data_IF_400828125287
#
_entry.id   IF_400828125287
#
_cell.length_a   1.000
_cell.length_b   1.000
_cell.length_c   1.000
_cell.angle_alpha   90.00
_cell.angle_beta   90.00
_cell.angle_gamma   90.00
#
_symmetry.space_group_name_H-M   'P 1'
#
loop_
_entity.id
_entity.type
_entity.pdbx_description
1 polymer ?
#
# COMPACT_ATOMS: atom_id res chain seq x y z
N UNK A 1 2.17 7.70 20.25
CA UNK A 1 0.44 6.78 21.02
C UNK A 1 0.65 5.69 20.12
N UNK A 2 0.11 4.49 21.18
CA UNK A 2 -0.61 3.78 21.30
C UNK A 2 -1.59 3.13 20.22
N UNK A 3 -1.32 2.98 19.29
CA UNK A 3 -3.29 2.84 18.62
C UNK A 3 -3.79 1.59 19.05
N UNK A 4 -5.59 2.36 19.37
CA UNK A 4 -6.21 1.03 19.34
C UNK A 4 -6.58 0.33 18.30
N UNK A 5 -6.18 -1.51 17.58
CA UNK A 5 -6.65 -1.46 16.85
C UNK A 5 -7.77 -2.80 16.38
N UNK A 6 -8.60 -1.92 15.39
CA UNK A 6 -9.70 -3.07 15.48
C UNK A 6 -9.29 -3.97 14.38
N UNK A 7 -9.53 -4.84 14.57
CA UNK A 7 -9.47 -6.33 13.10
C UNK A 7 -10.58 -7.06 12.83
N UNK A 8 -10.78 -6.68 11.69
CA UNK A 8 -11.86 -7.00 10.82
C UNK A 8 -12.08 -8.18 9.94
N UNK A 9 -12.61 -8.80 10.20
CA UNK A 9 -12.69 -10.12 9.45
C UNK A 9 -14.59 -10.64 8.94
N UNK A 10 -14.52 -11.37 7.48
CA UNK A 10 -15.38 -11.83 7.08
C UNK A 10 -16.02 -13.45 7.59
N UNK A 11 -17.18 -13.65 7.70
CA UNK A 11 -17.68 -14.80 7.64
C UNK A 11 -17.50 -15.78 6.62
N UNK A 12 -17.52 -15.13 5.36
CA UNK A 12 -16.76 -15.82 4.22
C UNK A 12 -15.86 -16.57 4.04
N UNK A 13 -14.70 -16.38 4.61
CA UNK A 13 -13.48 -16.39 4.53
C UNK A 13 -12.53 -16.26 5.78
N UNK A 14 -12.95 -16.69 6.87
CA UNK A 14 -11.94 -16.43 8.23
C UNK A 14 -10.47 -17.18 7.79
N UNK A 15 -10.03 -18.11 7.21
CA UNK A 15 -8.23 -18.51 7.06
C UNK A 15 -7.55 -17.44 6.39
N UNK A 16 -7.74 -17.11 5.23
CA UNK A 16 -7.12 -15.92 4.46
C UNK A 16 -6.29 -14.77 5.91
N UNK A 17 -7.51 -14.16 6.05
CA UNK A 17 -7.10 -13.17 7.35
C UNK A 17 -5.96 -13.98 8.23
N UNK A 18 -6.11 -14.89 8.54
CA UNK A 18 -5.80 -15.40 9.98
C UNK A 18 -4.04 -15.53 9.83
N UNK A 19 -3.35 -15.12 8.82
CA UNK A 19 -2.27 -14.56 9.08
C UNK A 19 -1.75 -13.63 9.51
N UNK A 20 -2.65 -12.26 9.13
CA UNK A 20 -2.18 -11.36 10.42
C UNK A 20 -2.65 -11.58 11.60
N UNK A 21 -3.60 -12.13 11.88
CA UNK A 21 -3.92 -12.74 13.58
C UNK A 21 -2.60 -13.63 13.77
N UNK A 22 -2.22 -14.54 13.38
CA UNK A 22 -0.85 -14.67 14.11
C UNK A 22 0.24 -14.02 13.87
N UNK A 23 0.38 -13.63 13.03
CA UNK A 23 1.68 -12.45 13.47
C UNK A 23 1.62 -11.20 14.35
N UNK A 24 0.40 -10.44 14.71
CA UNK A 24 0.04 -9.53 16.05
C UNK A 24 -0.29 -10.88 17.15
N UNK A 25 -0.70 -12.17 16.68
CA UNK A 25 -0.32 -12.31 18.06
C UNK A 25 1.13 -13.51 18.55
N UNK A 26 1.31 -13.47 17.73
CA UNK A 26 3.38 -13.90 17.77
C UNK A 26 3.89 -12.79 18.08
N UNK A 27 3.57 -11.76 17.92
CA UNK A 27 4.73 -10.42 18.42
C UNK A 27 3.86 -10.02 19.51
N UNK A 28 2.80 -10.53 19.94
CA UNK A 28 1.91 -9.74 21.30
C UNK A 28 1.26 -8.22 20.90
N UNK A 29 0.91 -8.20 20.13
CA UNK A 29 0.23 -6.68 19.31
C UNK A 29 -0.91 -6.93 19.44
N UNK A 30 -1.61 -6.26 20.81
CA UNK A 30 -3.31 -6.70 20.83
C UNK A 30 -4.30 -5.85 19.78
N UNK A 31 -5.43 -6.35 19.74
CA UNK A 31 -6.81 -5.93 18.80
C UNK A 31 -7.78 -6.57 19.33
N UNK A 32 -8.82 -5.52 19.01
CA UNK A 32 -10.06 -6.22 19.31
C UNK A 32 -10.77 -6.84 17.71
N UNK A 33 -10.66 -8.42 17.50
CA UNK A 33 -11.47 -8.88 16.54
C UNK A 33 -12.72 -8.84 16.51
N UNK A 34 -13.11 -8.18 15.55
CA UNK A 34 -15.03 -8.34 15.04
C UNK A 34 -15.47 -8.42 13.80
N UNK A 35 -16.70 -8.88 13.42
CA UNK A 35 -16.94 -8.96 12.24
C UNK A 35 -17.30 -8.01 11.89
N UNK A 36 -17.10 -8.19 9.80
CA UNK A 36 -17.35 -7.24 8.82
C UNK A 36 -19.14 -6.30 9.51
N UNK A 37 -19.74 -7.69 9.66
CA UNK A 37 -21.03 -6.52 9.77
C UNK A 37 -21.59 -5.52 11.26
N UNK A 38 -20.73 -5.45 11.48
CA UNK A 38 -20.77 -4.73 13.23
C UNK A 38 -19.97 -3.74 12.80
N UNK A 39 -19.91 -3.44 11.33
CA UNK A 39 -18.68 -1.88 10.86
C UNK A 39 -19.99 -0.86 11.08
N UNK A 40 -21.58 -1.58 10.65
CA UNK A 40 -22.58 -0.46 11.01
C UNK A 40 -22.90 -0.01 12.02
N UNK A 41 -22.45 -0.55 13.05
CA UNK A 41 -22.99 0.03 14.86
C UNK A 41 -22.05 1.38 14.53
N UNK A 42 -21.42 1.25 13.67
CA UNK A 42 -20.67 2.93 13.34
C UNK A 42 -19.74 3.61 14.92
N UNK A 43 -19.42 4.71 15.37
CA UNK A 43 -18.72 5.30 16.17
C UNK A 43 -17.56 4.93 16.42
N UNK A 44 -16.94 3.98 15.01
CA UNK A 44 -15.50 3.06 15.22
C UNK A 44 -14.32 4.29 15.72
N UNK A 45 -14.28 5.48 15.45
CA UNK A 45 -13.19 6.37 15.70
C UNK A 45 -12.98 6.81 17.12
N UNK A 46 -14.18 6.88 17.55
CA UNK A 46 -14.18 6.70 19.05
C UNK A 46 -13.81 5.12 19.98
N UNK A 47 -13.50 4.29 19.30
CA UNK A 47 -13.32 2.66 19.53
C UNK A 47 -11.84 2.22 19.04
N UNK A 48 -11.79 3.14 17.67
CA UNK A 48 -10.49 1.93 17.14
C UNK A 48 -9.40 3.97 16.82
N UNK A 49 -7.76 3.81 16.87
CA UNK A 49 -7.20 4.46 15.54
C UNK A 49 -6.81 3.59 14.26
N UNK A 50 -6.61 2.54 14.42
CA UNK A 50 -5.98 2.12 13.38
C UNK A 50 -7.19 0.59 13.01
N UNK A 51 -7.82 0.34 11.83
CA UNK A 51 -8.72 -0.46 11.17
C UNK A 51 -7.98 -1.75 10.60
N UNK A 52 -7.84 -2.88 11.00
CA UNK A 52 -7.05 -3.74 9.69
C UNK A 52 -8.35 -4.83 9.14
N UNK A 53 -8.46 -4.88 7.96
CA UNK A 53 -9.12 -5.16 7.09
C UNK A 53 -8.47 -6.22 5.83
N UNK A 54 -8.00 -7.57 6.78
CA UNK A 54 -7.06 -8.50 5.59
C UNK A 54 -7.83 -8.99 4.77
N UNK A 55 -6.64 -9.09 3.41
CA UNK A 55 -7.38 -10.30 2.81
C UNK A 55 -8.48 -11.67 3.09
N UNK A 56 -9.77 -11.19 2.40
CA UNK A 56 -10.84 -12.75 2.75
C UNK A 56 -11.24 -13.01 1.26
N UNK A 57 -10.49 -13.07 0.02
CA UNK A 57 -10.93 -13.50 -1.26
C UNK A 57 -12.08 -12.99 -1.95
N UNK A 58 -12.60 -13.41 -2.77
CA UNK A 58 -13.66 -12.59 -3.60
C UNK A 58 -13.61 -11.02 -3.87
N UNK A 59 -14.50 -10.91 -4.64
CA UNK A 59 -14.66 -9.42 -5.11
C UNK A 59 -15.24 -8.34 -3.79
N UNK A 60 -14.70 -6.99 -4.90
CA UNK A 60 -15.19 -5.86 -3.64
C UNK A 60 -17.04 -6.39 -3.31
N UNK A 61 -17.75 -6.30 -4.22
CA UNK A 61 -18.88 -6.46 -3.97
C UNK A 61 -19.54 -7.76 -3.21
N UNK A 62 -18.81 -8.74 -3.73
CA UNK A 62 -19.03 -9.98 -2.37
C UNK A 62 -18.72 -10.09 -1.33
N UNK A 63 -17.79 -9.39 -0.83
CA UNK A 63 -17.17 -8.73 0.32
C UNK A 63 -17.98 -7.76 1.24
N UNK A 64 -18.62 -6.92 0.51
CA UNK A 64 -19.46 -5.48 0.79
C UNK A 64 -21.41 -6.47 1.39
N UNK A 65 -21.32 -7.50 0.24
CA UNK A 65 -22.60 -8.29 0.63
C UNK A 65 -22.20 -9.39 1.33
N UNK A 66 -20.71 -9.86 2.15
CA UNK A 66 -20.89 -10.85 2.50
C UNK A 66 -21.35 -12.01 2.21
N UNK A 67 -22.07 -13.07 3.43
CA UNK A 67 -22.55 -14.54 3.08
C UNK A 67 -24.12 -14.26 2.35
N UNK A 68 -24.20 -14.88 1.28
CA UNK A 68 -25.54 -14.56 1.10
C UNK A 68 -26.95 -15.26 1.92
N UNK A 69 -28.05 -13.91 1.86
CA UNK A 69 -29.19 -14.96 2.80
C UNK A 69 -30.04 -15.49 2.16
N UNK A 70 -29.53 -16.44 1.59
CA UNK A 70 -30.49 -17.93 1.35
C UNK A 70 -31.10 -18.68 2.03
N UNK A 71 -32.60 -18.38 1.92
CA UNK A 71 -34.16 -18.11 3.03
C UNK A 71 -34.32 -17.75 3.62
N UNK A 72 -35.19 -17.60 4.52
CA UNK A 72 -35.74 -16.78 5.80
C UNK A 72 -34.80 -17.38 6.98
N UNK A 73 -34.59 -18.42 7.05
CA UNK A 73 -33.59 -19.34 8.39
C UNK A 73 -31.84 -18.25 8.59
N UNK A 74 -31.89 -17.97 10.01
CA UNK A 74 -30.83 -17.61 9.88
C UNK A 74 -29.50 -18.36 10.59
N UNK A 75 -28.06 -18.44 10.07
CA UNK A 75 -27.14 -19.42 9.76
C UNK A 75 -26.55 -19.24 11.29
N UNK A 76 -26.74 -19.61 12.91
CA UNK A 76 -25.85 -19.12 13.74
C UNK A 76 -24.90 -20.01 14.24
N UNK A 77 -23.82 -19.11 14.29
CA UNK A 77 -22.27 -19.91 14.60
C UNK A 77 -22.41 -19.74 16.06
N UNK A 78 -22.67 -20.36 16.65
CA UNK A 78 -22.45 -20.23 18.34
C UNK A 78 -22.02 -21.45 19.24
N UNK A 79 -21.22 -21.71 20.58
CA UNK A 79 -21.53 -22.48 20.88
C UNK A 79 -23.08 -23.02 21.72
N UNK A 80 -23.47 -24.03 21.36
CA UNK A 80 -24.24 -25.27 21.56
C UNK A 80 -23.93 -26.69 22.53
N UNK A 81 -24.86 -27.00 23.44
CA UNK A 81 -24.49 -28.43 23.67
C UNK A 81 -23.98 -29.14 23.17
N UNK A 82 -24.15 -29.75 21.33
CA UNK A 82 -23.68 -30.00 20.30
C UNK A 82 -22.46 -29.73 19.43
N UNK A 83 -22.11 -28.50 19.78
CA UNK A 83 -21.40 -27.86 19.39
C UNK A 83 -20.60 -26.68 20.37
N UNK A 84 -19.33 -27.84 21.46
CA UNK A 84 -18.96 -27.07 22.42
C UNK A 84 -17.70 -26.61 22.03
N UNK A 85 -17.21 -26.41 21.02
CA UNK A 85 -15.48 -26.29 20.51
C UNK A 85 -15.88 -24.82 19.49
N UNK A 86 -17.24 -24.67 19.19
CA UNK A 86 -17.08 -23.44 17.98
C UNK A 86 -17.29 -22.49 18.75
N UNK A 87 -17.34 -21.10 18.09
CA UNK A 87 -17.40 -19.83 18.48
C UNK A 87 -16.09 -19.50 19.52
N UNK A 88 -15.41 -19.75 19.60
CA UNK A 88 -14.13 -19.64 20.61
C UNK A 88 -13.79 -17.92 20.47
N UNK A 89 -13.60 -17.47 19.30
CA UNK A 89 -13.05 -15.74 19.39
C UNK A 89 -14.26 -15.13 18.94
N UNK A 90 -15.28 -15.27 18.00
CA UNK A 90 -16.14 -14.95 18.35
C UNK A 90 -17.85 -15.68 18.15
N UNK A 91 -18.82 -15.00 18.30
CA UNK A 91 -20.35 -16.20 18.19
C UNK A 91 -21.44 -14.88 17.33
N UNK A 92 -21.82 -15.08 16.22
CA UNK A 92 -23.45 -14.81 15.74
C UNK A 92 -24.22 -15.15 16.11
N UNK A 93 -25.70 -14.80 15.96
CA UNK A 93 -26.97 -15.33 15.43
C UNK A 93 -27.31 -15.44 14.59
N UNK A 94 -26.92 -14.82 13.15
CA UNK A 94 -26.63 -14.96 11.83
C UNK A 94 -25.46 -14.27 11.44
N UNK A 95 -24.37 -15.82 11.02
CA UNK A 95 -23.35 -15.39 9.85
C UNK A 95 -23.52 -14.53 8.87
N UNK A 96 -24.83 -14.97 7.98
CA UNK A 96 -25.39 -14.30 6.59
C UNK A 96 -25.57 -12.66 6.40
N UNK A 97 -24.93 -12.21 5.29
CA UNK A 97 -24.51 -10.59 5.45
C UNK A 97 -23.00 -10.14 5.58
N UNK A 98 -22.77 -9.38 4.91
CA UNK A 98 -21.75 -8.47 5.19
C UNK A 98 -21.81 -7.01 5.80
N UNK A 99 -20.51 -5.85 5.72
CA UNK A 99 -21.14 -4.78 6.33
C UNK A 99 -22.09 -3.84 5.09
N UNK A 100 -22.88 -4.35 3.88
CA UNK A 100 -23.27 -3.73 3.21
C UNK A 100 -22.77 -2.45 3.06
N UNK A 101 -23.52 -1.19 1.88
CA UNK A 101 -23.05 -0.35 2.09
C UNK A 101 -23.19 1.04 3.07
N UNK A 102 -23.73 0.69 3.97
CA UNK A 102 -23.88 1.21 5.49
C UNK A 102 -22.97 1.09 6.20
N UNK A 103 -22.05 0.15 6.02
CA UNK A 103 -20.83 -0.13 7.25
C UNK A 103 -19.63 -0.03 6.18
N UNK A 104 -19.27 0.58 4.75
CA UNK A 104 -18.44 0.42 3.60
C UNK A 104 -18.68 1.97 4.39
N UNK A 105 -19.64 2.84 4.31
CA UNK A 105 -19.65 4.67 4.55
C UNK A 105 -19.13 4.96 6.12
N UNK A 106 -19.52 3.78 7.07
CA UNK A 106 -19.08 4.41 8.81
C UNK A 106 -17.64 3.58 8.43
N UNK A 107 -16.29 2.65 7.32
CA UNK A 107 -15.48 2.31 7.70
C UNK A 107 -14.32 3.65 6.59
N UNK A 108 -15.61 4.63 5.54
CA UNK A 108 -14.88 5.95 4.97
C UNK A 108 -15.16 6.88 6.35
N UNK A 109 -16.24 6.63 6.51
CA UNK A 109 -16.23 8.14 7.67
C UNK A 109 -15.26 8.10 8.76
N UNK A 110 -15.01 7.00 9.46
CA UNK A 110 -13.59 6.44 10.17
C UNK A 110 -12.47 7.09 9.68
N UNK A 111 -11.81 6.92 8.69
CA UNK A 111 -10.89 7.42 7.80
C UNK A 111 -10.74 8.92 7.94
N UNK A 112 -12.10 9.46 7.19
CA UNK A 112 -11.93 10.62 7.37
C UNK A 112 -11.65 12.10 8.75
N UNK A 113 -12.39 10.96 9.43
CA UNK A 113 -12.09 11.74 10.95
C UNK A 113 -10.96 11.60 11.43
N UNK A 114 -9.62 10.90 10.71
CA UNK A 114 -8.54 10.28 11.35
C UNK A 114 -7.76 9.61 11.68
N UNK A 115 -8.78 8.30 11.58
CA UNK A 115 -8.33 7.01 11.66
C UNK A 115 -7.50 6.03 10.27
N UNK A 116 -6.50 5.56 10.69
CA UNK A 116 -5.63 4.76 9.56
C UNK A 116 -6.55 3.25 9.00
N UNK A 117 -6.80 3.00 8.03
CA UNK A 117 -7.32 1.82 7.66
C UNK A 117 -6.80 0.90 6.49
N UNK A 118 -6.47 0.22 7.11
CA UNK A 118 -5.60 -0.90 6.74
C UNK A 118 -5.64 -1.90 6.16
N UNK A 119 -5.61 -2.24 4.35
CA UNK A 119 -6.47 -2.93 3.84
C UNK A 119 -5.48 -3.97 2.86
N UNK A 120 -5.64 -5.31 2.66
CA UNK A 120 -4.74 -6.15 2.02
C UNK A 120 -5.16 -7.26 1.12
N UNK A 121 -4.83 -7.47 0.17
CA UNK A 121 -5.03 -8.11 -0.99
C UNK A 121 -7.00 -7.57 -1.48
N UNK A 122 -7.55 -8.56 -1.86
CA UNK A 122 -8.45 -8.61 -2.44
C UNK A 122 -9.47 -7.62 -1.66
N UNK A 123 -9.45 -7.22 -0.61
CA UNK A 123 -10.01 -5.89 0.75
C UNK A 123 -9.03 -4.62 0.15
N UNK A 124 -8.29 -4.50 -0.40
CA UNK A 124 -8.16 -3.42 -0.68
C UNK A 124 -8.30 -2.88 -2.19
N UNK A 125 -9.18 -3.86 -2.59
CA UNK A 125 -9.90 -2.89 -3.87
C UNK A 125 -11.27 -2.46 -3.63
N UNK A 126 -12.03 -2.47 -2.56
CA UNK A 126 -13.33 -2.22 -2.36
C UNK A 126 -13.22 -0.51 -2.67
N UNK A 127 -12.54 0.14 -1.52
CA UNK A 127 -12.03 1.65 -1.80
C UNK A 127 -12.31 2.05 -2.77
N UNK A 128 -11.54 1.83 -4.00
CA UNK A 128 -10.81 2.19 -4.96
C UNK A 128 -12.62 1.81 -6.42
N UNK A 129 -12.89 0.35 -6.45
CA UNK A 129 -14.14 -0.16 -6.76
C UNK A 129 -15.56 1.00 -6.22
N UNK A 130 -15.82 1.16 -5.49
CA UNK A 130 -17.06 2.12 -4.91
C UNK A 130 -16.39 3.39 -4.79
N UNK A 131 -15.91 3.78 -5.11
CA UNK A 131 -15.42 5.34 -6.01
C UNK A 131 -14.73 6.51 -4.42
N UNK A 132 -14.56 5.68 -3.49
CA UNK A 132 -13.89 6.25 -2.28
C UNK A 132 -12.59 7.05 -2.25
N UNK A 133 -11.44 5.82 -2.70
CA UNK A 133 -10.38 6.41 -2.91
C UNK A 133 -10.10 6.97 -4.26
N UNK A 134 -10.05 8.20 -4.54
CA UNK A 134 -10.10 8.79 -6.47
C UNK A 134 -8.49 8.23 -7.03
N UNK A 135 -8.33 8.39 -8.31
CA UNK A 135 -6.85 8.27 -9.10
C UNK A 135 -6.11 6.80 -8.38
N UNK A 136 -6.84 5.83 -7.72
CA UNK A 136 -6.88 4.55 -7.51
C UNK A 136 -7.27 3.70 -8.82
N UNK A 137 -7.00 3.03 -9.30
CA UNK A 137 -7.48 1.95 -10.22
C UNK A 137 -7.34 0.22 -9.87
N UNK A 138 -8.40 -0.54 -10.01
CA UNK A 138 -8.11 -2.11 -10.03
C UNK A 138 -8.33 -2.24 -11.27
N UNK A 139 -7.33 -3.16 -11.90
CA UNK A 139 -7.14 -3.60 -13.39
C UNK A 139 -6.68 -5.19 -12.85
N UNK A 140 -7.50 -5.82 -13.97
CA UNK A 140 -7.77 -7.70 -14.02
C UNK A 140 -7.38 -8.03 -15.18
N UNK A 141 -5.77 -7.48 -15.92
CA UNK A 141 -5.34 -8.37 -16.88
C UNK A 141 -5.36 -9.36 -17.24
N UNK A 142 -6.66 -10.09 -18.31
CA UNK A 142 -6.53 -11.32 -18.64
C UNK A 142 -5.51 -12.42 -18.91
N UNK A 143 -4.52 -11.83 -19.73
CA UNK A 143 -3.25 -12.42 -20.08
C UNK A 143 -2.36 -12.67 -18.82
N UNK A 144 -2.33 -11.74 -17.68
CA UNK A 144 -1.34 -12.19 -16.66
C UNK A 144 -1.66 -13.27 -15.99
N UNK A 145 -0.67 -13.91 -15.99
CA UNK A 145 -0.89 -15.66 -15.02
C UNK A 145 0.38 -15.40 -14.02
N UNK A 146 -0.19 -15.72 -12.69
CA UNK A 146 1.24 -15.32 -11.27
C UNK A 146 0.27 -16.12 -10.76
N UNK A 147 0.92 -17.51 -10.30
CA UNK A 147 0.08 -17.99 -9.08
C UNK A 147 1.15 -18.62 -7.75
N UNK A 148 0.53 -17.73 -7.04
CA UNK A 148 1.86 -17.89 -5.88
C UNK A 148 3.51 -17.91 -5.73
N UNK A 149 4.00 -17.07 -6.42
CA UNK A 149 5.23 -15.87 -6.89
C UNK A 149 5.87 -14.93 -5.78
N UNK A 150 7.37 -15.47 -5.34
CA UNK A 150 7.85 -14.15 -5.07
C UNK A 150 8.71 -13.19 -6.67
N UNK A 151 8.12 -11.69 -5.88
CA UNK A 151 8.68 -10.99 -7.01
C UNK A 151 9.09 -10.09 -6.56
N UNK A 152 10.03 -9.54 -7.48
CA UNK A 152 10.56 -8.15 -7.07
C UNK A 152 9.91 -7.07 -6.81
N UNK A 153 9.68 -6.04 -6.07
CA UNK A 153 9.18 -5.06 -5.63
C UNK A 153 10.16 -4.39 -5.19
N UNK A 154 10.02 -2.87 -5.77
CA UNK A 154 11.16 -1.68 -5.47
C UNK A 154 10.05 -0.61 -4.32
N UNK A 155 10.45 0.00 -3.17
CA UNK A 155 10.23 0.60 -2.38
C UNK A 155 10.53 1.99 -3.22
N UNK A 156 9.66 2.69 -3.96
CA UNK A 156 9.41 4.17 -4.34
C UNK A 156 9.94 5.36 -3.58
N UNK A 157 9.32 5.48 -2.31
CA UNK A 157 8.88 6.24 -1.45
C UNK A 157 9.44 5.67 -0.02
N UNK A 158 10.96 5.55 0.29
CA UNK A 158 12.11 5.32 1.28
C UNK A 158 11.89 6.67 2.52
N UNK A 159 11.35 7.13 1.97
CA UNK A 159 10.34 8.84 3.26
C UNK A 159 9.05 8.76 3.29
N UNK A 160 8.32 7.55 3.03
CA UNK A 160 7.10 7.30 4.02
C UNK A 160 7.53 6.54 4.85
N UNK A 161 6.84 6.67 6.05
CA UNK A 161 6.76 5.90 7.25
C UNK A 161 6.87 4.04 7.13
N UNK A 162 5.98 3.73 6.22
CA UNK A 162 5.67 2.86 5.96
C UNK A 162 6.93 2.31 5.55
N UNK A 163 7.74 2.70 4.63
CA UNK A 163 9.51 2.36 4.19
C UNK A 163 10.21 2.61 5.18
N UNK A 164 10.26 2.65 6.65
CA UNK A 164 11.05 3.29 7.62
C UNK A 164 11.92 1.60 8.10
N UNK A 165 12.92 1.46 8.15
CA UNK A 165 13.79 0.25 8.76
C UNK A 165 14.78 -0.32 7.43
N UNK A 166 14.16 0.36 6.24
CA UNK A 166 14.49 -0.97 5.10
C UNK A 166 15.88 0.56 4.77
N UNK A 167 16.69 -0.39 4.07
CA UNK A 167 18.03 -0.30 3.53
C UNK A 167 18.62 0.01 2.16
N UNK A 168 17.55 -1.00 1.77
CA UNK A 168 17.34 -0.91 0.20
C UNK A 168 16.00 -0.91 -0.47
N UNK A 169 16.27 -0.42 -1.36
CA UNK A 169 14.78 -0.41 -2.08
C UNK A 169 13.93 -1.33 -2.49
N UNK A 170 15.04 -2.52 -3.31
CA UNK A 170 14.29 -4.15 -3.29
C UNK A 170 13.82 -4.76 -2.37
N UNK A 171 13.26 -5.14 -2.68
CA UNK A 171 12.13 -6.55 -1.74
C UNK A 171 11.68 -7.45 -2.22
N UNK A 172 11.97 -8.73 -2.22
CA UNK A 172 10.99 -9.85 -2.46
C UNK A 172 9.74 -10.22 -1.68
N UNK A 173 8.66 -9.96 -3.14
CA UNK A 173 7.16 -9.90 -2.25
C UNK A 173 6.45 -10.82 -2.66
N UNK A 174 5.49 -11.26 -1.85
CA UNK A 174 4.81 -12.72 -2.19
C UNK A 174 3.93 -12.01 -3.14
N UNK A 175 3.01 -12.36 -4.20
CA UNK A 175 2.44 -11.62 -5.23
C UNK A 175 1.56 -13.32 -5.94
N UNK A 176 -0.22 -13.21 -6.12
CA UNK A 176 -0.71 -14.42 -6.44
C UNK A 176 -2.39 -13.56 -6.79
N UNK A 177 -1.64 -13.46 -8.38
CA UNK A 177 -2.79 -12.72 -9.51
C UNK A 177 -3.24 -11.69 -9.32
N UNK A 178 -3.72 -11.15 -7.84
CA UNK A 178 -4.58 -10.12 -7.91
C UNK A 178 -4.45 -9.65 -6.61
N UNK A 179 -4.66 -8.49 -6.10
CA UNK A 179 -5.09 -7.54 -7.00
C UNK A 179 -3.99 -6.62 -8.39
N UNK A 180 -3.82 -6.38 -9.18
CA UNK A 180 -3.31 -4.93 -10.00
C UNK A 180 -3.87 -3.96 -9.50
N UNK A 181 -3.16 -2.75 -8.95
CA UNK A 181 -3.28 -1.92 -8.68
C UNK A 181 -2.63 -0.53 -9.25
N UNK A 182 -3.60 0.36 -9.96
CA UNK A 182 -2.53 1.51 -10.50
C UNK A 182 -2.62 2.57 -10.14
N UNK A 183 -2.07 3.67 -9.92
CA UNK A 183 -2.55 4.65 -9.66
C UNK A 183 -2.08 5.73 -10.96
N UNK A 184 -2.88 6.89 -11.32
CA UNK A 184 -3.21 7.66 -12.33
C UNK A 184 -1.78 8.49 -12.54
N UNK A 185 -1.09 8.65 -12.64
CA UNK A 185 -0.27 9.33 -12.85
C UNK A 185 -0.36 11.04 -13.23
N UNK A 186 -0.74 12.43 -12.21
CA UNK A 186 -1.15 13.27 -12.80
C UNK A 186 0.22 14.35 -13.69
N UNK A 187 -0.54 14.39 -15.05
CA UNK A 187 0.30 14.35 -15.99
C UNK A 187 -0.03 14.37 -17.45
N UNK A 188 -0.89 15.43 -17.64
CA UNK A 188 -1.36 15.45 -19.11
C UNK A 188 -2.40 14.80 -19.58
N UNK A 189 -3.66 15.61 -19.52
CA UNK A 189 -5.02 14.99 -20.38
C UNK A 189 -4.34 14.78 -22.22
N UNK A 190 -4.82 13.31 -22.25
CA UNK A 190 -4.67 12.69 -23.40
C UNK A 190 -5.91 11.48 -23.60
N UNK A 191 -6.36 11.65 -23.82
CA UNK A 191 -7.30 10.55 -24.91
C UNK A 191 -6.73 9.36 -25.27
N UNK A 192 -5.89 8.65 -24.41
CA UNK A 192 -5.02 8.06 -25.40
C UNK A 192 -5.46 6.28 -25.21
N UNK A 193 -6.39 5.83 -26.47
CA UNK A 193 -6.28 4.69 -27.17
C UNK A 193 -5.18 4.18 -27.21
N UNK A 194 -4.61 3.73 -26.12
CA UNK A 194 -2.90 3.29 -26.26
C UNK A 194 -3.51 1.37 -27.25
N UNK A 195 -3.71 1.80 -28.58
CA UNK A 195 -2.88 0.58 -29.31
C UNK A 195 -1.76 0.16 -29.51
N UNK A 196 -2.04 -1.24 -28.86
CA UNK A 196 -0.79 -2.20 -28.56
C UNK A 196 -0.13 -2.05 -29.86
N UNK A 197 1.31 -2.31 -29.60
CA UNK A 197 1.63 -2.19 -30.84
C UNK A 197 1.82 -3.85 -31.12
N UNK A 198 1.99 -3.75 -32.49
CA UNK A 198 1.15 -5.46 -32.77
C UNK A 198 2.68 -6.40 -32.16
N UNK A 199 2.75 -7.25 -31.50
CA UNK A 199 3.87 -8.68 -30.93
C UNK A 199 3.29 -9.28 -31.08
N UNK A 200 4.06 -10.15 -32.17
CA UNK A 200 4.34 -11.54 -32.53
C UNK A 200 3.51 -12.76 -31.74
N UNK A 201 2.48 -13.34 -32.31
CA UNK A 201 1.91 -14.49 -31.20
C UNK A 201 2.67 -15.72 -31.26
N UNK A 202 3.60 -15.56 -31.47
CA UNK A 202 4.17 -16.93 -31.76
C UNK A 202 6.30 -16.76 -31.46
N UNK A 203 6.46 -15.82 -30.43
CA UNK A 203 7.85 -15.58 -30.15
C UNK A 203 8.13 -16.86 -29.12
N UNK A 204 8.69 -17.64 -28.93
CA UNK A 204 10.12 -18.36 -28.92
C UNK A 204 9.91 -18.59 -27.16
N UNK A 205 9.37 -20.00 -26.71
CA UNK A 205 9.46 -21.22 -25.76
C UNK A 205 10.63 -20.85 -24.71
N UNK A 206 10.81 -21.06 -23.75
CA UNK A 206 11.97 -21.18 -22.88
C UNK A 206 12.01 -21.55 -21.45
N UNK A 207 10.77 -22.74 -20.63
CA UNK A 207 11.00 -23.38 -20.32
C UNK A 207 10.21 -24.47 -20.22
N UNK A 208 10.24 -25.53 -20.69
CA UNK A 208 9.64 -27.01 -20.69
C UNK A 208 9.19 -27.67 -19.45
N UNK A 209 8.01 -27.58 -18.75
CA UNK A 209 7.53 -27.95 -17.26
C UNK A 209 6.86 -29.17 -17.30
N UNK A 210 6.58 -29.71 -18.47
CA UNK A 210 5.96 -31.00 -18.72
C UNK A 210 6.52 -31.93 -19.21
N UNK A 211 7.37 -33.34 -18.04
CA UNK A 211 7.76 -34.69 -18.59
C UNK A 211 6.63 -35.40 -19.14
N UNK A 212 5.56 -34.83 -19.56
CA UNK A 212 4.63 -36.36 -19.97
C UNK A 212 3.39 -35.55 -20.92
N UNK A 213 4.08 -34.94 -21.66
CA UNK A 213 4.08 -34.28 -23.07
C UNK A 213 2.52 -34.54 -23.82
N UNK A 214 2.25 -36.21 -23.30
CA UNK A 214 1.51 -37.58 -24.32
C UNK A 214 0.73 -37.58 -22.93
N UNK A 215 -0.65 -37.58 -23.18
CA UNK A 215 -1.55 -37.97 -22.16
C UNK A 215 -1.43 -39.36 -22.78
N UNK A 216 -1.40 -40.65 -22.35
CA UNK A 216 -2.48 -41.54 -22.62
C UNK A 216 -4.25 -41.73 -22.38
N UNK A 217 -5.25 -41.30 -23.45
CA UNK A 217 -6.54 -41.12 -23.53
C UNK A 217 -7.08 -42.30 -22.74
N UNK A 218 -7.84 -42.30 -21.43
CA UNK A 218 -9.03 -43.24 -21.20
C UNK A 218 -9.85 -42.52 -20.93
N UNK A 219 -10.70 -42.58 -21.00
CA UNK A 219 -12.11 -41.93 -21.02
C UNK A 219 -12.72 -40.97 -21.38
N UNK A 220 -13.98 -41.33 -22.23
CA UNK A 220 -14.94 -39.98 -22.89
C UNK A 220 -15.59 -39.18 -21.82
N UNK A 221 -15.21 -37.76 -21.58
CA UNK A 221 -15.86 -36.65 -21.03
C UNK A 221 -16.28 -35.85 -21.96
N UNK A 222 -17.02 -35.60 -22.67
CA UNK A 222 -17.21 -33.86 -23.06
C UNK A 222 -16.98 -33.52 -22.37
N UNK A 223 -16.04 -32.47 -21.92
CA UNK A 223 -16.04 -30.86 -21.47
C UNK A 223 -17.19 -29.75 -21.98
N UNK A 224 -17.93 -29.88 -20.98
CA UNK A 224 -18.87 -28.35 -20.96
C UNK A 224 -17.91 -27.31 -21.30
N UNK A 225 -18.24 -26.74 -22.58
CA UNK A 225 -17.63 -25.49 -22.93
C UNK A 225 -18.29 -24.07 -22.46
N UNK A 226 -18.89 -24.36 -21.15
CA UNK A 226 -19.01 -23.14 -19.72
C UNK A 226 -18.23 -23.23 -18.76
N UNK A 227 -17.34 -23.35 -18.87
CA UNK A 227 -16.27 -23.00 -17.72
C UNK A 227 -15.57 -21.62 -18.27
N UNK A 228 -16.55 -20.80 -17.13
CA UNK A 228 -16.40 -19.44 -17.53
C UNK A 228 -14.67 -19.06 -17.10
N UNK A 229 -13.93 -18.25 -17.92
CA UNK A 229 -12.32 -17.85 -17.01
C UNK A 229 -12.89 -17.22 -15.53
N UNK A 230 -12.49 -17.51 -14.49
CA UNK A 230 -11.77 -17.17 -13.46
C UNK A 230 -10.89 -16.11 -13.41
N UNK A 231 -11.74 -14.60 -13.87
CA UNK A 231 -10.95 -13.64 -13.95
C UNK A 231 -11.76 -12.32 -14.40
N UNK A 232 -13.47 -12.58 -14.26
CA UNK A 232 -13.87 -10.87 -14.03
C UNK A 232 -14.73 -11.42 -12.27
N UNK A 233 -13.60 -10.27 -11.79
CA UNK A 233 -14.57 -9.49 -10.34
C UNK A 233 -15.72 -8.98 -10.33
N UNK A 234 -16.63 -9.58 -10.19
CA UNK A 234 -18.07 -8.68 -10.15
C UNK A 234 -17.49 -7.09 -9.50
N UNK A 235 -17.77 -6.24 -10.75
CA UNK A 235 -17.55 -4.74 -10.15
C UNK A 235 -19.13 -4.19 -9.34
N UNK A 236 -18.83 -3.99 -8.65
CA UNK A 236 -19.79 -2.45 -7.72
C UNK A 236 -21.27 -2.10 -9.24
N UNK A 237 -22.27 -2.33 -9.07
CA UNK A 237 -23.29 -2.22 -9.93
C UNK A 237 -23.39 -0.73 -9.91
N UNK A 238 -23.53 0.31 -10.93
CA UNK A 238 -23.51 1.64 -10.82
C UNK A 238 -24.70 1.99 -9.81
N UNK A 239 -25.66 1.60 -9.54
CA UNK A 239 -26.38 1.75 -8.64
C UNK A 239 -26.25 1.56 -7.20
N UNK A 240 -25.18 1.09 -7.27
CA UNK A 240 -24.81 0.34 -5.41
C UNK A 240 -23.85 1.80 -5.45
N UNK A 241 -22.92 1.53 -6.56
CA UNK A 241 -21.96 2.66 -6.59
C UNK A 241 -22.37 4.54 -6.00
N UNK A 242 -23.59 4.68 -6.83
CA UNK A 242 -24.32 5.63 -6.69
C UNK A 242 -24.89 5.93 -4.94
N UNK A 243 -25.25 4.84 -4.36
CA UNK A 243 -26.09 4.52 -3.30
C UNK A 243 -24.97 5.23 -2.24
N UNK A 244 -23.64 4.26 -2.37
CA UNK A 244 -22.56 4.59 -1.51
C UNK A 244 -22.07 5.57 -1.42
N UNK A 245 -22.12 7.07 -2.71
CA UNK A 245 -21.69 7.82 -3.21
C UNK A 245 -23.08 9.21 -2.33
N UNK A 246 -24.02 8.81 -2.75
CA UNK A 246 -25.31 9.29 -1.97
C UNK A 246 -25.03 9.59 -0.37
N UNK A 247 -25.07 8.24 0.40
CA UNK A 247 -24.95 8.03 1.73
C UNK A 247 -23.57 8.92 2.79
N UNK A 248 -22.65 8.70 1.30
CA UNK A 248 -21.40 8.90 2.06
C UNK A 248 -21.36 11.08 1.89
N UNK A 249 -22.21 11.54 0.80
CA UNK A 249 -21.96 12.47 1.05
C UNK A 249 -23.38 13.56 2.11
N UNK A 250 -24.20 12.29 2.28
CA UNK A 250 -25.15 12.66 3.28
C UNK A 250 -24.59 12.28 4.89
N UNK A 251 -23.43 11.38 4.58
CA UNK A 251 -22.55 11.74 6.03
C UNK A 251 -21.30 12.66 5.79
N UNK A 252 -21.41 13.66 5.23
CA UNK A 252 -20.65 14.44 5.18
C UNK A 252 -18.82 13.95 4.79
N UNK A 253 -19.10 13.16 3.82
CA UNK A 253 -17.52 12.27 3.58
C UNK A 253 -17.60 13.48 2.55
N UNK A 254 -16.34 13.95 2.29
CA UNK A 254 -15.65 14.52 1.37
C UNK A 254 -14.27 13.34 0.82
N UNK A 255 -14.87 13.03 -0.46
CA UNK A 255 -13.81 12.22 -1.40
C UNK A 255 -13.25 13.27 -2.15
N UNK A 256 -12.02 13.57 -1.16
CA UNK A 256 -11.15 14.82 -2.06
C UNK A 256 -10.20 14.16 -3.18
N UNK A 257 -9.96 14.95 -3.96
CA UNK A 257 -8.84 14.47 -5.04
C UNK A 257 -7.46 14.49 -4.65
N UNK A 258 -7.80 14.16 -3.09
CA UNK A 258 -5.97 13.67 -2.97
C UNK A 258 -5.28 12.90 -3.81
N UNK A 259 -4.21 13.10 -4.28
CA UNK A 259 -3.23 12.20 -4.76
C UNK A 259 -2.33 11.29 -3.99
N UNK A 260 -3.45 9.93 -4.55
CA UNK A 260 -2.09 8.76 -3.73
C UNK A 260 -1.06 8.44 -3.54
N UNK A 261 -0.09 8.51 -2.13
CA UNK A 261 1.37 8.17 -2.02
C UNK A 261 1.20 6.74 -2.17
N UNK A 262 2.26 6.51 -3.66
CA UNK A 262 3.00 5.07 -4.17
C UNK A 262 3.92 4.74 -3.40
N UNK A 263 3.83 3.87 -2.31
CA UNK A 263 5.18 3.33 -1.51
C UNK A 263 6.25 2.25 -2.44
N UNK A 264 5.13 1.82 -2.89
CA UNK A 264 5.78 0.58 -3.52
C UNK A 264 5.51 0.41 -4.75
N UNK A 265 5.95 0.34 -5.45
CA UNK A 265 5.95 -0.65 -7.11
C UNK A 265 7.10 -2.07 -7.22
N UNK A 266 5.78 -2.79 -8.56
CA UNK A 266 6.11 -4.00 -8.52
C UNK A 266 7.46 -3.47 -9.52
N UNK A 267 8.77 -4.59 -9.73
CA UNK A 267 9.74 -4.08 -10.71
C UNK A 267 9.33 -3.41 -12.26
N UNK A 268 10.08 -2.20 -12.56
CA UNK A 268 9.96 -1.55 -13.82
C UNK A 268 10.34 -2.73 -15.09
N UNK A 269 11.13 -3.76 -14.59
CA UNK A 269 11.42 -4.51 -15.74
C UNK A 269 11.40 -5.82 -15.30
N UNK A 270 9.84 -6.70 -16.57
CA UNK A 270 9.36 -7.79 -16.38
C UNK A 270 10.41 -8.93 -16.46
N UNK A 271 11.64 -8.73 -17.15
CA UNK A 271 12.57 -9.60 -16.88
C UNK A 271 13.76 -10.38 -15.65
N UNK A 272 13.08 -9.56 -15.38
CA UNK A 272 13.65 -9.34 -13.75
C UNK A 272 13.02 -9.55 -12.22
N UNK A 273 11.78 -9.76 -12.97
CA UNK A 273 10.65 -9.15 -11.69
C UNK A 273 10.52 -10.61 -10.83
N UNK A 274 10.66 -12.16 -11.69
CA UNK A 274 10.46 -13.36 -11.35
C UNK A 274 11.29 -13.65 -10.27
N UNK A 275 11.43 -13.67 -9.16
CA UNK A 275 12.33 -14.64 -8.14
C UNK A 275 12.30 -15.79 -7.69
N UNK A 276 11.24 -16.21 -7.94
CA UNK A 276 10.40 -17.90 -7.37
C UNK A 276 9.00 -17.96 -8.16
N UNK A 277 8.56 -19.08 -8.29
CA UNK A 277 7.05 -19.51 -9.08
C UNK A 277 6.94 -19.59 -10.04
N UNK A 278 6.07 -18.93 -10.51
CA UNK A 278 5.39 -18.74 -11.82
C UNK A 278 4.93 -17.47 -12.84
N UNK A 279 5.64 -16.80 -13.45
CA UNK A 279 5.33 -15.64 -14.04
C UNK A 279 4.97 -15.93 -15.44
N UNK A 280 3.83 -15.50 -15.87
CA UNK A 280 3.50 -15.31 -17.68
C UNK A 280 2.74 -14.11 -17.65
N UNK A 281 3.68 -13.40 -18.70
CA UNK A 281 2.89 -11.85 -19.19
C UNK A 281 3.06 -10.47 -17.79
N UNK A 282 4.14 -10.65 -17.60
CA UNK A 282 4.66 -9.71 -16.39
C UNK A 282 4.61 -8.40 -17.06
N UNK A 283 4.80 -8.22 -17.88
CA UNK A 283 4.51 -7.10 -18.95
C UNK A 283 3.39 -5.87 -17.87
N UNK A 284 2.35 -6.86 -17.81
CA UNK A 284 1.27 -5.84 -17.26
C UNK A 284 0.93 -6.13 -15.67
N UNK A 285 2.51 -6.54 -14.71
CA UNK A 285 2.42 -5.76 -13.29
C UNK A 285 3.30 -5.15 -13.53
N UNK A 286 4.66 -4.51 -14.70
CA UNK A 286 5.83 -3.52 -14.75
C UNK A 286 4.68 -2.22 -14.34
N UNK A 287 5.62 -1.86 -12.83
CA UNK A 287 5.43 -0.44 -12.37
C UNK A 287 4.19 -0.54 -11.85
N UNK A 288 3.52 -1.57 -11.66
CA UNK A 288 2.13 -1.49 -10.73
C UNK A 288 2.71 -1.26 -9.25
N UNK A 289 0.89 -0.79 -8.53
CA UNK A 289 1.52 -0.59 -7.27
C UNK A 289 1.40 -1.66 -6.25
N UNK A 290 2.49 -1.79 -5.40
CA UNK A 290 2.70 -2.99 -4.61
C UNK A 290 1.99 -2.37 -3.62
N UNK A 291 2.43 -1.65 -2.66
CA UNK A 291 1.48 -0.45 -1.84
C UNK A 291 1.57 0.47 -1.99
N UNK A 292 0.48 1.71 -1.24
CA UNK A 292 0.12 2.28 -1.37
C UNK A 292 -0.39 3.32 -0.32
N UNK A 293 -0.70 4.30 0.52
CA UNK A 293 -1.17 5.32 1.33
C UNK A 293 -1.99 6.05 0.58
N UNK A 294 -3.45 6.00 0.88
CA UNK A 294 -4.43 7.16 0.05
C UNK A 294 -5.00 8.27 1.67
N UNK A 295 -4.91 9.31 1.19
CA UNK A 295 -5.31 10.21 2.37
C UNK A 295 -7.13 10.67 2.21
N UNK A 296 -7.77 10.77 3.56
CA UNK A 296 -8.63 10.60 3.29
C UNK A 296 -8.95 11.44 4.20
N UNK A 297 -9.78 12.53 4.04
CA UNK A 297 -9.92 14.06 5.29
C UNK A 297 -8.76 13.91 5.96
N UNK A 298 -8.94 13.35 7.57
CA UNK A 298 -7.82 13.67 8.26
C UNK A 298 -7.02 12.39 7.97
N UNK A 299 -7.36 11.22 7.86
CA UNK A 299 -6.96 10.05 7.69
C UNK A 299 -6.53 9.54 6.66
N UNK A 300 -6.37 8.07 6.91
CA UNK A 300 -5.35 7.64 5.38
C UNK A 300 -6.01 5.83 5.47
N UNK A 301 -5.81 5.48 3.90
CA UNK A 301 -6.21 4.16 3.74
C UNK A 301 -4.80 3.62 2.87
N UNK A 302 -4.23 2.68 4.09
CA UNK A 302 -3.00 2.20 3.41
C UNK A 302 -3.51 1.12 2.75
N UNK A 303 -3.01 0.79 1.65
CA UNK A 303 -3.84 -0.62 0.73
C UNK A 303 -2.41 -1.25 0.26
N UNK A 304 -2.30 -2.31 0.72
CA UNK A 304 -1.73 -3.28 0.26
C UNK A 304 -2.20 -4.83 -0.82
N UNK A 305 -1.19 -4.44 -2.49
CA UNK A 305 -1.67 -5.75 -3.04
C UNK A 305 -1.05 -6.73 -2.76
N UNK A 306 0.09 -6.54 -2.35
CA UNK A 306 0.73 -7.74 -1.61
C UNK A 306 0.36 -8.44 -0.38
N UNK A 307 0.54 -9.31 -0.09
CA UNK A 307 0.35 -9.94 1.38
C UNK A 307 1.30 -10.21 2.18
N UNK A 308 1.59 -9.10 3.05
CA UNK A 308 2.59 -8.59 4.22
C UNK A 308 2.79 -9.67 5.02
N UNK A 309 1.63 -10.40 5.33
CA UNK A 309 2.37 -11.36 6.46
C UNK A 309 1.72 -13.27 6.00
N UNK A 310 1.80 -12.88 4.66
CA UNK A 310 1.01 -14.23 4.07
C UNK A 310 2.02 -15.69 4.27
N UNK A 311 1.23 -16.84 5.29
CA UNK A 311 2.13 -17.84 5.11
C UNK A 311 3.48 -17.71 5.80
N UNK A 312 4.01 -16.40 6.98
CA UNK A 312 4.74 -16.26 7.51
C UNK A 312 6.16 -16.17 6.11
N UNK A 313 5.83 -15.13 4.79
CA UNK A 313 6.98 -15.30 3.78
C UNK A 313 6.51 -14.07 3.24
N UNK A 314 7.19 -12.94 2.81
CA UNK A 314 8.28 -12.77 3.30
C UNK A 314 8.48 -12.43 4.82
N UNK A 315 9.40 -12.82 5.73
CA UNK A 315 9.52 -11.75 6.90
C UNK A 315 9.88 -10.45 6.15
N UNK A 316 10.51 -10.30 5.61
CA UNK A 316 10.92 -8.86 5.27
C UNK A 316 10.00 -7.65 4.92
N UNK A 317 9.06 -8.38 4.49
CA UNK A 317 7.66 -7.43 4.24
C UNK A 317 6.35 -6.98 5.43
N UNK A 318 6.86 -7.63 6.48
CA UNK A 318 6.22 -7.50 8.02
C UNK A 318 6.44 -5.84 8.25
N UNK A 319 7.58 -5.77 8.05
CA UNK A 319 8.05 -4.14 8.53
C UNK A 319 6.89 -2.88 8.07
N UNK A 320 6.70 -3.47 7.07
CA UNK A 320 5.51 -2.30 6.14
C UNK A 320 4.28 -2.22 6.95
N UNK A 321 3.61 -3.61 7.07
CA UNK A 321 2.36 -3.84 7.87
C UNK A 321 2.33 -3.14 9.90
N UNK A 322 3.40 -3.48 10.03
CA UNK A 322 4.00 -3.03 11.22
C UNK A 322 4.03 -1.31 11.41
N UNK A 323 4.56 -0.92 10.31
CA UNK A 323 4.92 0.24 10.42
C UNK A 323 3.95 1.47 9.94
N UNK A 324 3.22 0.79 9.22
CA UNK A 324 1.69 1.15 9.09
C UNK A 324 0.75 1.28 10.00
N UNK A 325 0.95 0.26 10.88
CA UNK A 325 0.19 0.82 12.50
C UNK A 325 0.82 1.47 13.41
N UNK A 326 2.28 1.24 13.53
CA UNK A 326 2.82 2.18 14.61
C UNK A 326 3.07 3.60 14.07
N UNK A 327 2.67 3.97 12.87
CA UNK A 327 2.59 5.50 12.48
C UNK A 327 1.61 5.79 11.93
N UNK A 328 0.60 5.11 12.19
CA UNK A 328 -0.74 5.52 11.93
C UNK A 328 -1.09 7.09 11.70
N UNK A 329 -0.98 7.50 12.99
CA UNK A 329 -1.00 9.13 13.04
C UNK A 329 0.18 10.13 12.23
N UNK A 330 1.08 9.01 11.99
CA UNK A 330 2.24 10.38 11.20
C UNK A 330 2.61 9.92 9.71
N UNK A 331 1.67 9.14 8.92
CA UNK A 331 1.70 8.65 7.52
C UNK A 331 2.38 9.63 6.59
N UNK A 332 1.62 10.72 6.95
CA UNK A 332 1.79 12.27 5.66
C UNK A 332 4.08 12.56 5.87
N UNK A 333 4.28 11.86 7.15
CA UNK A 333 5.74 12.11 7.37
C UNK A 333 7.00 12.23 6.48
N UNK A 334 7.67 13.30 5.86
CA UNK A 334 8.22 13.00 4.45
C UNK A 334 7.54 13.45 3.56
N UNK A 335 6.73 13.63 3.29
CA UNK A 335 5.55 13.72 1.74
C UNK A 335 6.08 15.34 1.48
N UNK A 336 6.13 15.51 0.66
CA UNK A 336 6.57 16.79 -0.13
C UNK A 336 5.21 17.20 -0.48
N UNK A 337 5.32 18.05 0.48
CA UNK A 337 4.00 19.51 -0.15
C UNK A 337 4.29 20.23 -0.89
N UNK A 338 3.31 19.86 -1.83
CA UNK A 338 3.80 20.69 -2.97
C UNK A 338 2.88 22.01 -2.82
N UNK A 339 3.49 23.18 -2.90
CA UNK A 339 2.93 24.23 -1.91
C UNK A 339 1.59 25.00 -2.55
N UNK A 340 0.81 24.02 -3.42
CA UNK A 340 -0.81 24.54 -3.52
C UNK A 340 -0.40 25.68 -4.65
N UNK A 341 0.80 26.15 -4.93
CA UNK A 341 0.79 27.47 -5.97
C UNK A 341 1.05 26.71 -7.28
N UNK A 342 0.25 27.68 -7.86
CA UNK A 342 0.61 27.44 -9.20
C UNK A 342 1.60 27.32 -9.48
N UNK A 343 2.49 26.91 -10.98
CA UNK A 343 3.65 26.06 -11.48
C UNK A 343 4.19 27.91 -12.04
N UNK A 344 3.29 28.68 -12.44
CA UNK A 344 3.66 30.43 -12.80
C UNK A 344 3.62 30.42 -11.69
N UNK A 345 3.30 30.86 -10.11
CA UNK A 345 3.35 31.68 -9.32
C UNK A 345 4.53 31.48 -8.93
N UNK A 346 5.15 30.04 -8.62
CA UNK A 346 6.32 29.67 -8.27
C UNK A 346 7.75 30.35 -9.29
N UNK A 347 7.25 30.49 -10.71
CA UNK A 347 7.96 30.86 -11.59
C UNK A 347 8.09 31.99 -11.47
N UNK A 348 7.35 32.94 -11.36
CA UNK A 348 6.77 34.10 -10.99
C UNK A 348 7.83 34.52 -9.68
N UNK A 349 7.54 33.95 -8.71
CA UNK A 349 8.35 34.47 -7.63
C UNK A 349 9.63 34.11 -8.08
N UNK A 350 9.70 32.87 -8.56
CA UNK A 350 11.16 32.93 -8.29
C UNK A 350 11.87 33.68 -9.05
N UNK A 351 11.88 34.52 -10.72
CA UNK A 351 11.78 35.04 -11.60
C UNK A 351 12.11 36.74 -10.74
N UNK A 352 10.98 37.16 -10.04
CA UNK A 352 11.14 38.06 -9.06
C UNK A 352 12.39 38.10 -7.95
N UNK A 353 12.60 37.22 -7.72
CA UNK A 353 14.10 36.80 -6.42
C UNK A 353 14.98 36.76 -7.24
N UNK A 354 15.19 36.18 -8.37
CA UNK A 354 16.11 36.23 -9.20
C UNK A 354 16.58 37.62 -9.98
N UNK A 355 15.92 38.39 -10.45
CA UNK A 355 15.60 39.99 -11.22
C UNK A 355 16.05 40.94 -9.96
N UNK A 356 15.17 40.23 -8.81
CA UNK A 356 15.27 41.46 -7.40
C UNK A 356 17.31 41.32 -6.94
N UNK A 357 17.80 42.30 -7.65
CA UNK A 357 19.33 42.68 -7.45
C UNK A 357 19.16 42.72 -5.49
N UNK A 358 19.86 42.33 -4.77
CA UNK A 358 19.77 42.86 -4.02
C UNK A 358 21.00 44.13 -4.10
N UNK A 359 20.86 45.06 -3.07
CA UNK A 359 21.40 46.00 -2.65
C UNK A 359 23.05 45.94 -2.97
N UNK A 360 24.02 46.33 -3.49
CA UNK A 360 25.13 45.75 -3.51
C UNK A 360 25.54 45.87 -2.07
N UNK A 361 26.28 44.42 -1.21
CA UNK A 361 27.12 44.84 -0.17
C UNK A 361 27.77 45.36 -0.46
N UNK A 362 28.09 46.52 0.22
CA UNK A 362 29.13 47.69 0.98
C UNK A 362 30.45 46.10 0.63
N UNK A 363 31.47 47.15 -0.11
CA UNK A 363 32.61 46.52 -0.90
C UNK A 363 33.14 45.73 0.75
N UNK A 364 33.43 44.75 0.81
CA UNK A 364 34.01 43.96 2.50
C UNK A 364 35.36 44.10 2.15
N UNK A 365 35.39 44.50 3.71
CA UNK A 365 36.97 45.24 3.84
C UNK A 365 37.92 44.32 3.28
N UNK A 366 39.20 44.60 2.14
CA UNK A 366 40.15 43.84 1.44
C UNK A 366 41.03 43.37 2.72
N UNK A 367 41.04 41.68 2.73
CA UNK A 367 41.48 41.00 3.77
C UNK A 367 42.58 41.42 3.90
N UNK A 368 43.24 41.94 5.27
CA UNK A 368 44.61 42.08 5.52
C UNK A 368 45.35 40.98 6.35
N UNK A 369 46.24 40.52 5.60
CA UNK A 369 47.36 39.32 5.99
C UNK A 369 47.89 40.31 6.74
N UNK A 370 48.01 39.89 7.83
CA UNK A 370 48.88 40.18 8.67
C UNK A 370 50.33 39.14 9.17
N UNK A 371 51.36 39.36 8.92
CA UNK A 371 52.68 38.59 9.54
C UNK A 371 52.65 38.62 10.61
N UNK A 372 52.17 37.48 11.58
CA UNK A 372 52.96 37.31 13.00
C UNK A 372 54.52 36.61 12.91
N UNK A 373 55.16 37.12 13.53
CA UNK A 373 56.23 36.66 13.94
C UNK A 373 55.98 35.21 14.59
N UNK A 374 56.82 34.04 14.33
CA UNK A 374 57.22 32.91 15.03
C UNK A 374 57.50 32.62 15.95
N UNK A 375 58.11 34.04 16.42
CA UNK A 375 58.81 33.39 17.66
C UNK A 375 60.35 32.79 17.53
N UNK A 376 60.70 32.48 18.68
CA UNK A 376 62.05 31.24 18.92
C UNK A 376 61.50 29.76 18.61
N UNK A 377 61.23 29.27 17.19
CA UNK A 377 61.04 28.15 17.28
C UNK A 377 62.14 27.08 17.70
N UNK A 378 61.35 26.10 18.36
CA UNK A 378 62.25 25.40 18.92
C UNK A 378 63.37 24.13 18.08
N UNK A 379 64.21 24.22 18.15
CA UNK A 379 65.07 23.30 17.28
C UNK A 379 64.47 21.57 17.17
N UNK A 380 64.39 21.18 16.08
CA UNK A 380 63.39 19.99 15.93
C UNK A 380 62.52 20.03 15.05
N UNK A 381 61.65 21.36 14.60
CA UNK A 381 60.09 21.47 13.78
C UNK A 381 60.28 21.82 12.41
N UNK A 382 59.97 20.98 11.61
CA UNK A 382 59.91 21.17 10.50
C UNK A 382 58.94 21.79 10.09
N UNK A 383 58.78 22.50 8.64
CA UNK A 383 57.96 23.58 8.37
C UNK A 383 56.85 22.37 8.06
N UNK A 384 57.08 21.50 7.01
CA UNK A 384 56.63 20.26 6.41
C UNK A 384 55.16 19.84 7.40
N UNK A 385 55.14 19.70 8.59
CA UNK A 385 53.41 19.42 9.42
C UNK A 385 52.85 20.83 10.03
N UNK A 386 51.81 21.48 9.11
CA UNK A 386 51.90 22.75 9.31
C UNK A 386 50.52 22.53 11.02
N UNK A 387 49.85 20.83 11.07
CA UNK A 387 49.11 21.04 11.88
C UNK A 387 49.88 21.40 13.26
N UNK A 388 50.95 20.91 13.42
CA UNK A 388 52.14 20.94 14.77
C UNK A 388 51.84 22.04 15.11
N UNK A 389 52.69 23.10 13.93
CA UNK A 389 53.02 24.33 13.81
C UNK A 389 51.78 25.06 14.63
N UNK A 390 50.68 24.90 13.79
CA UNK A 390 49.70 25.65 14.24
C UNK A 390 48.55 25.96 15.46
N UNK A 391 49.42 24.56 16.15
CA UNK A 391 48.59 23.99 17.69
C UNK A 391 49.38 24.92 18.56
N UNK A 392 50.91 24.78 17.75
CA UNK A 392 52.01 25.67 19.35
C UNK A 392 51.72 26.91 18.85
N UNK A 393 51.31 27.44 18.26
CA UNK A 393 51.42 28.88 17.80
C UNK A 393 49.84 29.40 18.15
N UNK A 394 48.90 28.94 17.92
CA UNK A 394 47.32 29.26 18.31
C UNK A 394 46.49 28.55 19.72
N UNK A 395 47.20 27.20 20.11
CA UNK A 395 46.65 26.78 21.04
C UNK A 395 45.93 25.34 21.05
N UNK A 396 45.40 24.47 21.92
CA UNK A 396 45.11 23.46 21.68
C UNK A 396 43.27 23.74 21.18
N UNK A 397 42.73 24.98 21.14
CA UNK A 397 41.12 25.30 20.55
C UNK A 397 41.08 25.13 19.06
N UNK A 398 41.73 24.98 18.03
CA UNK A 398 41.17 25.12 17.22
C UNK A 398 41.20 23.49 16.27
N UNK A 399 40.57 22.59 16.90
CA UNK A 399 39.95 21.58 16.13
C UNK A 399 38.71 21.71 15.47
#
# INVERSE_FOLDING_TARGET
DIPRIGYIHSWTRTQDEGWWRAALDTFGVPYTYFADQKLREGNLRSKYDVLIFPHVGGSAVSQVNGMPKTGNSPLPYKKTADTPNLAYVESSDDIRGGMGVEGLVELARFVQEGGTLVTEGSTATIFPEYGITTGVTVEEPAQLFVRGSILRARITDMKSPIGYGYESADLPVYFNQAPVLNVAAGGFGGGGRGGAPGTNPNAGFGQNVTPNAVPLRIQPFEADTDAAPSGRGERPPADEVAETRQLAQQSGITIDATRPRVVMRFSANANDMLLSGTLANGQHLVSRVAALDHPLGKGHVVMFAIRPFWRWQTQGTYTLGFNAIMNWNDLDAGRQQRSGRAFRDVVNDTLRRGLARPPASPPGQPFKVRVRDLGRLRPGLRMDNIAALLEEIEGPLHR
#
